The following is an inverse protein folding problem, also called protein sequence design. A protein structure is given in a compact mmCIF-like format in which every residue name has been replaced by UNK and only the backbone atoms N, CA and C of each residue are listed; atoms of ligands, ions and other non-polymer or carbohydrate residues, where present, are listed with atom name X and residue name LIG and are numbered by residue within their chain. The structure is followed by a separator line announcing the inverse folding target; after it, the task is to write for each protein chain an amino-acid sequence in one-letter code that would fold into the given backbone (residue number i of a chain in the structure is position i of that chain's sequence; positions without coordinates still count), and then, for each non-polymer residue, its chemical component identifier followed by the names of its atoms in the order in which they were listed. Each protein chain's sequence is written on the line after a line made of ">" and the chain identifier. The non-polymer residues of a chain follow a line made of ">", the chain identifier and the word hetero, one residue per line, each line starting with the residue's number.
data_IF_769765407277
#
_entry.id   IF_769765407277
#
_cell.length_a   1.000
_cell.length_b   1.000
_cell.length_c   1.000
_cell.angle_alpha   90.00
_cell.angle_beta   90.00
_cell.angle_gamma   90.00
#
_symmetry.space_group_name_H-M   'P 1'
#
loop_
_entity.id
_entity.type
_entity.pdbx_description
1 polymer ?
#
# COMPACT_ATOMS: atom_id res chain seq x y z
N UNK A 1 53.17 65.25 7.71
CA UNK A 1 53.32 63.62 7.56
C UNK A 1 52.14 63.07 8.87
N UNK A 2 51.45 61.95 8.39
CA UNK A 2 50.16 61.48 9.43
C UNK A 2 49.92 60.61 8.81
N UNK A 3 49.42 59.17 9.15
CA UNK A 3 49.49 57.72 8.45
C UNK A 3 48.23 57.42 8.22
N UNK A 4 48.42 56.68 7.21
CA UNK A 4 46.83 55.96 6.71
C UNK A 4 46.19 55.08 7.71
N UNK A 5 44.70 55.09 7.32
CA UNK A 5 44.10 53.74 8.30
C UNK A 5 43.43 52.99 6.79
N UNK A 6 44.20 51.82 6.66
CA UNK A 6 43.76 50.70 5.82
C UNK A 6 42.62 50.06 6.51
N UNK A 7 41.38 50.17 6.16
CA UNK A 7 40.52 49.20 6.37
C UNK A 7 40.30 48.16 6.11
N UNK A 8 40.48 47.12 7.11
CA UNK A 8 40.31 45.63 6.29
C UNK A 8 38.99 44.94 5.95
N UNK A 9 39.30 44.66 4.74
CA UNK A 9 37.23 44.24 4.30
C UNK A 9 37.76 42.67 4.54
N UNK A 10 36.91 42.18 5.64
CA UNK A 10 36.96 40.73 5.96
C UNK A 10 35.80 40.00 5.01
N UNK A 11 36.32 39.61 4.13
CA UNK A 11 35.74 38.11 3.55
C UNK A 11 35.15 37.08 4.31
N UNK A 12 34.17 37.31 4.19
CA UNK A 12 33.54 36.19 5.05
C UNK A 12 33.06 35.17 3.82
N UNK A 13 34.43 33.84 3.80
CA UNK A 13 33.96 32.59 2.82
C UNK A 13 32.67 31.93 3.69
N UNK A 14 31.31 32.09 2.43
CA UNK A 14 30.22 31.42 2.75
C UNK A 14 30.69 30.15 2.19
N UNK A 15 31.32 29.35 3.06
CA UNK A 15 31.09 27.57 2.70
C UNK A 15 29.61 27.47 2.46
N UNK A 16 29.18 27.29 1.07
CA UNK A 16 28.08 26.35 1.34
C UNK A 16 28.05 24.77 1.75
N UNK A 17 27.43 24.90 2.74
CA UNK A 17 26.73 23.82 3.52
C UNK A 17 26.32 22.91 2.62
N UNK A 18 27.36 22.18 1.97
CA UNK A 18 26.51 20.98 1.22
C UNK A 18 25.69 20.06 2.20
N UNK A 19 24.55 20.18 1.92
CA UNK A 19 24.06 19.21 3.19
C UNK A 19 24.44 18.09 2.97
N UNK A 20 24.95 17.54 2.75
CA UNK A 20 25.30 15.60 2.48
C UNK A 20 24.20 15.38 3.18
N UNK A 21 22.86 14.61 2.08
CA UNK A 21 21.81 13.90 2.46
C UNK A 21 22.72 12.47 2.62
N UNK A 22 22.72 12.20 4.11
CA UNK A 22 22.90 10.92 4.13
C UNK A 22 22.28 9.77 3.51
N UNK A 23 22.14 9.64 2.16
CA UNK A 23 21.71 8.41 1.77
C UNK A 23 21.30 6.86 2.59
N UNK A 24 20.01 7.45 2.31
CA UNK A 24 19.69 6.35 3.29
C UNK A 24 19.54 4.85 2.72
N UNK A 25 20.60 4.10 3.28
CA UNK A 25 20.54 2.81 2.85
C UNK A 25 19.25 1.63 3.18
N UNK A 26 18.39 1.44 2.40
CA UNK A 26 17.44 0.81 2.22
C UNK A 26 17.51 -0.60 2.71
N UNK A 27 17.42 -1.41 3.82
CA UNK A 27 17.06 -3.00 3.33
C UNK A 27 16.60 -3.97 3.01
N UNK A 28 16.83 -3.48 1.00
CA UNK A 28 16.21 -4.28 0.43
C UNK A 28 15.89 -6.03 0.47
N UNK A 29 17.43 -6.50 0.88
CA UNK A 29 16.74 -7.78 1.49
C UNK A 29 16.17 -8.51 2.37
N UNK A 30 15.79 -7.29 3.04
CA UNK A 30 14.44 -7.86 4.06
C UNK A 30 13.18 -7.91 3.55
N UNK A 31 12.66 -9.35 3.66
CA UNK A 31 11.92 -9.72 3.08
C UNK A 31 10.56 -8.72 3.72
N UNK A 32 9.67 -8.80 2.63
CA UNK A 32 8.24 -7.15 2.31
C UNK A 32 7.19 -7.81 4.10
N UNK A 33 7.06 -8.84 4.15
CA UNK A 33 6.56 -8.79 5.64
C UNK A 33 6.82 -8.78 6.36
N UNK A 34 7.91 -8.31 6.78
CA UNK A 34 9.30 -8.22 7.96
C UNK A 34 9.26 -6.50 7.79
N UNK A 35 8.82 -5.82 6.71
CA UNK A 35 8.95 -4.33 7.14
C UNK A 35 7.52 -3.86 8.09
N UNK A 36 8.24 -3.29 8.77
CA UNK A 36 7.57 -2.14 9.64
C UNK A 36 6.71 -1.22 8.99
N UNK A 37 5.49 -0.46 9.60
CA UNK A 37 4.57 0.22 8.84
C UNK A 37 5.52 1.45 8.95
N UNK A 38 6.37 1.91 9.78
CA UNK A 38 7.32 3.06 9.78
C UNK A 38 8.45 3.14 8.82
N UNK A 39 9.16 2.21 8.47
CA UNK A 39 9.91 1.88 7.13
C UNK A 39 8.99 2.01 5.93
N UNK A 40 7.83 1.30 6.02
CA UNK A 40 7.24 1.11 4.41
C UNK A 40 6.64 2.74 4.05
N UNK A 41 6.23 3.40 5.24
CA UNK A 41 5.55 4.89 4.96
C UNK A 41 6.98 5.74 4.74
N UNK A 42 8.04 5.56 5.20
CA UNK A 42 9.27 6.28 5.11
C UNK A 42 9.69 6.00 3.52
N UNK A 43 9.79 4.63 2.82
CA UNK A 43 10.55 4.69 1.62
C UNK A 43 9.04 4.97 0.94
N UNK A 44 8.22 4.56 1.06
CA UNK A 44 7.07 4.74 0.07
C UNK A 44 6.93 6.49 -0.41
N UNK A 45 6.94 7.48 0.46
CA UNK A 45 7.25 8.47 -0.10
C UNK A 45 8.18 9.58 0.52
N UNK A 46 9.30 9.13 0.56
CA UNK A 46 10.70 9.11 0.06
C UNK A 46 10.87 10.06 -1.67
N UNK A 47 11.13 10.98 -1.41
CA UNK A 47 10.78 11.96 -2.71
C UNK A 47 11.88 11.03 -4.42
N UNK A 48 13.16 10.47 -3.20
CA UNK A 48 14.02 10.11 -4.41
C UNK A 48 13.62 8.74 -4.68
N UNK A 49 13.15 7.83 -3.74
CA UNK A 49 12.50 6.53 -4.11
C UNK A 49 11.27 6.93 -5.25
N UNK A 50 10.62 7.54 -4.99
CA UNK A 50 9.28 7.86 -5.48
C UNK A 50 9.90 8.43 -7.17
N UNK A 51 10.95 9.14 -7.42
CA UNK A 51 11.78 9.74 -8.47
C UNK A 51 12.12 8.09 -9.06
N UNK A 52 12.94 7.37 -8.29
CA UNK A 52 13.39 6.08 -8.76
C UNK A 52 12.46 5.46 -9.62
N UNK A 53 11.70 5.04 -8.52
CA UNK A 53 9.87 4.17 -9.25
C UNK A 53 9.55 4.75 -10.08
N UNK A 54 9.47 5.99 -10.87
CA UNK A 54 8.87 6.47 -11.74
C UNK A 54 9.68 6.27 -12.82
N UNK A 55 10.87 6.64 -13.08
CA UNK A 55 11.90 6.09 -13.88
C UNK A 55 11.88 4.86 -13.52
N UNK A 56 12.09 4.02 -13.30
CA UNK A 56 11.54 2.31 -13.05
C UNK A 56 10.28 1.87 -14.14
N UNK A 57 9.42 2.23 -13.46
CA UNK A 57 7.72 2.21 -14.20
C UNK A 57 8.02 2.61 -15.68
N UNK A 58 8.88 4.03 -16.46
CA UNK A 58 9.11 4.27 -17.43
C UNK A 58 9.41 3.22 -18.35
N UNK A 59 10.81 2.83 -18.14
CA UNK A 59 11.44 1.87 -18.78
C UNK A 59 10.89 -0.03 -18.85
N UNK A 60 9.76 -0.21 -18.09
CA UNK A 60 9.17 -1.47 -18.13
C UNK A 60 8.18 -1.15 -19.72
N UNK A 61 8.11 -2.54 -20.12
CA UNK A 61 7.45 -2.43 -21.08
C UNK A 61 5.72 -2.50 -20.99
N UNK A 62 4.92 -1.83 -21.55
CA UNK A 62 3.66 -1.73 -21.14
C UNK A 62 2.92 -2.69 -20.49
N UNK A 63 3.09 -3.84 -20.78
CA UNK A 63 2.72 -5.33 -20.73
C UNK A 63 2.95 -5.66 -19.28
N UNK A 64 4.40 -5.17 -18.71
CA UNK A 64 4.30 -5.43 -17.27
C UNK A 64 3.84 -4.54 -16.75
N UNK A 65 2.66 -3.00 -16.85
CA UNK A 65 3.06 -2.31 -16.11
C UNK A 65 1.34 -2.46 -15.61
N UNK A 66 0.33 -3.60 -16.68
CA UNK A 66 -0.64 -4.02 -16.24
C UNK A 66 -1.57 -4.86 -17.41
N UNK A 67 -2.28 -6.05 -17.75
CA UNK A 67 -3.19 -6.07 -18.49
C UNK A 67 -4.52 -5.66 -18.07
N UNK A 68 -4.27 -4.21 -19.16
CA UNK A 68 -5.43 -3.75 -19.23
C UNK A 68 -5.69 -2.05 -18.62
N UNK A 69 -4.79 -1.66 -17.76
CA UNK A 69 -5.77 -0.42 -17.15
C UNK A 69 -3.97 0.92 -18.04
N UNK A 70 -4.48 1.61 -18.55
CA UNK A 70 -3.98 2.75 -19.14
C UNK A 70 -2.97 3.18 -17.81
N UNK A 71 -1.26 3.39 -18.42
CA UNK A 71 -0.08 3.63 -17.52
C UNK A 71 -0.84 5.47 -17.43
N UNK A 72 -0.57 6.08 -16.25
CA UNK A 72 -1.08 7.54 -16.26
C UNK A 72 -0.03 8.12 -17.23
N UNK A 73 -0.45 9.18 -17.69
CA UNK A 73 0.79 9.83 -18.68
C UNK A 73 1.68 10.61 -17.88
N UNK A 74 3.09 10.79 -18.13
CA UNK A 74 4.09 11.01 -17.55
C UNK A 74 3.22 12.98 -17.25
N UNK A 75 3.24 13.18 -16.43
CA UNK A 75 3.22 14.66 -15.90
C UNK A 75 1.73 15.19 -15.70
N UNK A 76 1.19 14.41 -15.02
CA UNK A 76 -0.63 14.55 -14.72
C UNK A 76 -0.30 14.49 -13.30
N UNK A 77 0.45 14.22 -12.75
CA UNK A 77 0.44 14.86 -11.15
C UNK A 77 -0.11 13.76 -10.16
N UNK A 78 -0.13 12.67 -11.04
CA UNK A 78 -0.66 11.20 -10.08
C UNK A 78 0.58 10.71 -10.41
N UNK A 79 1.84 10.46 -9.56
CA UNK A 79 2.17 9.91 -8.72
C UNK A 79 2.63 8.29 -9.17
N UNK A 80 3.76 8.05 -9.25
CA UNK A 80 4.35 6.41 -9.78
C UNK A 80 3.37 5.15 -9.13
N UNK A 81 2.83 4.70 -9.73
CA UNK A 81 1.68 4.18 -9.54
C UNK A 81 2.73 2.35 -8.46
N UNK A 82 1.80 2.23 -7.65
CA UNK A 82 2.99 1.26 -6.66
C UNK A 82 2.50 -0.30 -7.44
N UNK A 83 3.59 -0.76 -7.95
CA UNK A 83 3.41 -2.46 -8.23
C UNK A 83 4.14 -3.51 -7.12
N UNK A 84 2.92 -4.30 -6.62
CA UNK A 84 3.42 -5.22 -5.96
C UNK A 84 4.34 -6.31 -6.10
N UNK A 85 4.76 -6.31 -7.62
CA UNK A 85 5.38 -7.01 -8.37
C UNK A 85 6.80 -6.58 -7.97
N UNK A 86 7.24 -5.45 -8.16
CA UNK A 86 8.22 -4.73 -8.10
C UNK A 86 8.75 -4.15 -6.68
N UNK A 87 7.63 -3.84 -5.87
CA UNK A 87 8.10 -2.80 -4.74
C UNK A 87 7.00 -3.24 -3.35
N UNK A 88 6.63 -5.05 -3.42
CA UNK A 88 5.95 -5.36 -2.18
C UNK A 88 5.86 -4.65 -0.64
N UNK A 89 7.10 -4.51 -0.57
CA UNK A 89 7.13 -3.87 0.96
C UNK A 89 6.65 -2.40 0.75
N UNK A 90 5.94 -1.96 -0.22
CA UNK A 90 5.00 -0.68 -0.02
C UNK A 90 3.85 -0.76 0.47
N UNK A 91 3.77 -2.05 0.21
CA UNK A 91 2.13 -2.04 0.42
C UNK A 91 2.19 -2.22 2.04
N UNK A 92 0.49 -1.50 2.78
CA UNK A 92 0.39 -2.05 3.88
C UNK A 92 -0.16 -3.54 4.22
N UNK A 93 -0.25 -3.89 5.26
CA UNK A 93 -1.05 -5.14 5.71
C UNK A 93 -2.54 -4.39 5.38
N UNK A 94 -3.17 -3.61 5.52
CA UNK A 94 -4.67 -3.62 5.63
C UNK A 94 -5.01 -3.16 3.94
N UNK A 95 -4.13 -2.65 2.96
CA UNK A 95 -4.12 -3.07 1.81
C UNK A 95 -3.80 -3.78 0.93
N UNK A 96 -2.94 -5.10 1.54
CA UNK A 96 -3.32 -5.90 0.93
C UNK A 96 -4.15 -7.00 1.54
N UNK A 97 -5.02 -6.78 2.74
CA UNK A 97 -6.13 -7.36 3.28
C UNK A 97 -7.11 -7.55 2.81
N UNK A 98 -7.11 -5.81 2.35
CA UNK A 98 -8.73 -5.36 1.50
C UNK A 98 -8.84 -5.97 0.59
N UNK A 99 -7.46 -6.31 -0.99
CA UNK A 99 -7.27 -6.90 -2.24
C UNK A 99 -7.65 -8.45 -1.59
N UNK A 100 -7.17 -8.71 -0.78
CA UNK A 100 -7.31 -10.50 -0.29
C UNK A 100 -8.78 -10.30 -0.45
N UNK A 101 -9.75 -9.63 0.19
CA UNK A 101 -10.86 -9.95 0.56
C UNK A 101 -11.85 -9.81 -0.78
N UNK A 102 -11.12 -8.56 -1.45
CA UNK A 102 -12.03 -7.98 -2.56
C UNK A 102 -11.57 -8.94 -4.05
N UNK A 103 -11.38 -9.95 -4.19
CA UNK A 103 -10.46 -10.33 -5.02
C UNK A 103 -10.64 -12.06 -4.53
N UNK A 104 -11.44 -12.53 -3.22
CA UNK A 104 -11.76 -14.25 -2.75
C UNK A 104 -13.23 -13.86 -2.31
N UNK A 105 -14.04 -12.53 -2.04
CA UNK A 105 -15.27 -12.39 -1.75
C UNK A 105 -15.74 -11.37 -3.04
N UNK A 106 -16.05 -11.93 -4.26
CA UNK A 106 -16.61 -11.09 -5.03
C UNK A 106 -18.11 -10.14 -4.65
N UNK A 107 -18.11 -9.17 -5.06
CA UNK A 107 -19.73 -8.72 -4.93
C UNK A 107 -20.75 -9.10 -6.21
N UNK A 108 -22.02 -9.11 -5.66
CA UNK A 108 -23.00 -9.41 -6.70
C UNK A 108 -22.68 -8.94 -7.98
N UNK A 109 -22.63 -9.47 -8.99
CA UNK A 109 -22.31 -9.24 -10.52
C UNK A 109 -20.53 -9.74 -11.04
N UNK A 110 -19.62 -10.42 -9.76
CA UNK A 110 -18.56 -9.97 -10.43
C UNK A 110 -18.18 -11.35 -10.57
N UNK A 111 -19.24 -12.66 -10.83
CA UNK A 111 -18.77 -13.97 -11.16
C UNK A 111 -17.53 -15.12 -9.74
N UNK A 112 -17.61 -16.19 -9.79
CA UNK A 112 -17.03 -16.79 -9.36
C UNK A 112 -15.15 -16.06 -8.92
N UNK A 113 -14.66 -16.11 -7.94
CA UNK A 113 -13.54 -15.52 -7.70
C UNK A 113 -12.22 -16.99 -8.36
N UNK A 114 -11.45 -16.52 -9.35
CA UNK A 114 -10.93 -17.14 -9.73
C UNK A 114 -9.36 -16.95 -8.94
N UNK A 115 -8.78 -16.23 -8.06
CA UNK A 115 -8.04 -16.21 -7.44
C UNK A 115 -7.60 -17.16 -6.34
N UNK A 116 -9.17 -17.64 -5.48
CA UNK A 116 -9.11 -18.59 -4.36
C UNK A 116 -7.81 -19.91 -4.82
N UNK A 117 -8.13 -20.48 -6.04
CA UNK A 117 -6.98 -21.74 -5.90
C UNK A 117 -5.55 -21.40 -5.64
N UNK A 118 -5.45 -20.27 -6.89
CA UNK A 118 -3.49 -20.22 -6.67
C UNK A 118 -3.40 -19.52 -5.21
N UNK A 119 -4.46 -19.12 -4.08
CA UNK A 119 -4.04 -18.91 -2.78
C UNK A 119 -4.20 -19.56 -1.79
N UNK A 120 -4.82 -20.94 -2.15
CA UNK A 120 -4.94 -21.88 -1.70
C UNK A 120 -3.83 -23.01 -1.37
N UNK A 121 -3.17 -22.74 -2.85
CA UNK A 121 -1.83 -23.93 -2.88
C UNK A 121 -0.51 -22.88 -1.92
N UNK A 122 -0.53 -21.99 -1.91
CA UNK A 122 0.19 -21.34 -0.74
C UNK A 122 0.31 -21.32 0.37
N UNK A 123 -1.62 -20.79 0.72
CA UNK A 123 -2.01 -21.23 1.96
C UNK A 123 -2.05 -22.79 2.77
N UNK A 124 -1.49 -23.56 1.60
CA UNK A 124 -1.42 -25.06 2.11
C UNK A 124 0.47 -25.12 2.66
N UNK A 125 1.15 -24.58 1.86
CA UNK A 125 2.41 -24.55 1.98
C UNK A 125 2.86 -23.85 3.48
N UNK A 126 1.79 -22.77 3.87
CA UNK A 126 1.90 -22.35 5.40
C UNK A 126 0.88 -22.90 6.38
N UNK A 127 0.55 -23.86 6.03
CA UNK A 127 0.07 -24.74 7.11
C UNK A 127 -1.49 -23.92 7.56
N UNK A 128 -2.25 -23.71 6.67
CA UNK A 128 -3.28 -22.74 6.82
C UNK A 128 -4.41 -23.85 7.12
N UNK A 129 -4.45 -24.84 6.52
CA UNK A 129 -5.35 -26.13 6.78
C UNK A 129 -6.49 -26.34 5.20
N UNK A 130 -7.67 -26.74 5.06
CA UNK A 130 -8.62 -26.83 4.04
C UNK A 130 -9.79 -26.05 4.27
N UNK A 131 -9.61 -25.33 5.81
CA UNK A 131 -10.97 -24.67 6.04
C UNK A 131 -10.68 -22.74 5.96
N UNK A 132 -9.19 -22.46 5.41
CA UNK A 132 -8.69 -21.05 5.39
C UNK A 132 -10.44 -19.96 5.24
N UNK A 133 -10.67 -20.58 4.18
CA UNK A 133 -12.12 -19.30 3.70
C UNK A 133 -12.75 -19.57 4.41
N UNK A 134 -13.28 -20.33 5.33
CA UNK A 134 -14.17 -20.30 5.95
C UNK A 134 -13.68 -19.58 7.44
N UNK A 135 -12.27 -20.03 7.74
CA UNK A 135 -11.99 -19.25 8.68
C UNK A 135 -11.96 -17.71 8.36
N UNK A 136 -11.27 -17.33 7.36
CA UNK A 136 -11.12 -15.57 6.87
C UNK A 136 -12.31 -15.34 6.89
N UNK A 137 -13.60 -16.06 6.03
CA UNK A 137 -14.44 -15.56 6.32
C UNK A 137 -15.25 -14.71 7.32
N UNK A 138 -15.24 -16.25 8.35
CA UNK A 138 -16.06 -15.42 10.17
C UNK A 138 -15.11 -14.50 10.39
N UNK A 139 -13.45 -14.24 10.06
CA UNK A 139 -12.59 -13.37 10.84
C UNK A 139 -13.26 -12.01 10.03
N UNK A 140 -14.01 -12.09 9.09
CA UNK A 140 -14.40 -10.86 8.06
C UNK A 140 -15.75 -10.32 7.89
N UNK A 141 -16.60 -10.74 8.47
CA UNK A 141 -18.04 -11.16 8.41
C UNK A 141 -18.33 -9.74 8.51
N UNK A 142 -18.38 -8.88 9.52
CA UNK A 142 -18.96 -7.57 9.53
C UNK A 142 -18.41 -6.51 8.38
N UNK A 143 -16.85 -6.81 8.00
CA UNK A 143 -16.55 -6.14 7.08
C UNK A 143 -16.72 -6.80 5.44
N UNK A 144 -17.02 -7.42 5.13
CA UNK A 144 -18.33 -8.45 4.13
C UNK A 144 -19.65 -7.57 4.39
N UNK A 145 -20.48 -7.92 5.15
CA UNK A 145 -21.53 -7.23 5.65
C UNK A 145 -21.81 -5.65 5.00
N UNK A 146 -20.58 -4.90 5.50
CA UNK A 146 -20.77 -3.61 5.22
C UNK A 146 -20.49 -3.31 3.80
N UNK A 147 -19.93 -3.50 3.31
CA UNK A 147 -19.07 -4.03 1.75
C UNK A 147 -20.19 -4.37 1.08
N UNK A 148 -20.96 -5.06 1.22
CA UNK A 148 -22.22 -5.61 0.53
C UNK A 148 -23.64 -4.57 0.44
N UNK A 149 -23.78 -3.68 2.04
CA UNK A 149 -24.70 -3.05 2.46
C UNK A 149 -24.42 -1.62 1.19
N UNK A 150 -22.85 -1.01 1.30
CA UNK A 150 -22.28 -0.15 0.51
C UNK A 150 -22.73 0.06 -0.97
N UNK A 151 -21.97 -1.51 -1.21
CA UNK A 151 -22.59 -1.90 -2.82
C UNK A 151 -23.64 -1.31 -3.24
N UNK A 152 -24.87 -2.44 -2.17
CA UNK A 152 -26.40 -1.95 -2.54
C UNK A 152 -26.56 -0.93 -2.22
N UNK A 153 -26.19 0.18 -1.41
CA UNK A 153 -26.19 1.70 -1.66
C UNK A 153 -25.66 2.37 -2.57
N UNK A 154 -24.52 2.18 -3.49
CA UNK A 154 -24.05 2.68 -4.01
C UNK A 154 -24.69 2.46 -5.65
N UNK A 155 -25.61 1.46 -5.53
CA UNK A 155 -26.04 0.68 -6.58
C UNK A 155 -28.01 1.51 -6.55
N UNK A 156 -27.85 1.55 -5.50
CA UNK A 156 -28.95 2.36 -5.94
C UNK A 156 -29.08 3.90 -5.44
N UNK A 157 -28.08 4.89 -5.38
CA UNK A 157 -27.87 5.62 -4.99
C UNK A 157 -27.34 6.47 -6.50
N UNK A 158 -27.23 5.90 -7.26
CA UNK A 158 -27.76 6.41 -8.68
C UNK A 158 -28.32 7.25 -8.41
N UNK A 159 -29.34 7.72 -7.88
CA UNK A 159 -30.70 7.98 -7.72
C UNK A 159 -30.55 9.41 -7.05
N UNK A 160 -29.32 9.46 -5.58
CA UNK A 160 -29.51 10.87 -4.93
C UNK A 160 -28.10 10.55 -4.15
N UNK A 161 -27.08 11.54 -4.24
CA UNK A 161 -25.80 11.73 -3.71
C UNK A 161 -26.06 11.85 -1.95
N UNK A 162 -25.43 10.68 -1.34
CA UNK A 162 -25.42 11.05 0.11
C UNK A 162 -24.17 10.39 0.57
N UNK A 163 -22.98 10.92 1.65
CA UNK A 163 -21.86 10.27 1.79
C UNK A 163 -21.89 8.96 2.23
N UNK A 164 -20.76 7.85 1.92
CA UNK A 164 -20.73 6.39 1.85
C UNK A 164 -20.24 6.70 3.87
N UNK A 165 -20.26 5.50 4.30
CA UNK A 165 -19.81 5.31 5.89
C UNK A 165 -18.63 5.21 6.09
N UNK A 166 -17.59 5.94 5.63
CA UNK A 166 -15.95 5.47 5.31
C UNK A 166 -15.76 4.86 6.50
N UNK A 167 -15.99 5.32 7.61
CA UNK A 167 -15.10 5.40 8.66
C UNK A 167 -15.53 3.89 9.37
N UNK A 168 -16.65 3.43 9.49
CA UNK A 168 -17.46 2.03 9.78
C UNK A 168 -16.58 0.89 8.99
N UNK A 169 -16.91 1.00 7.76
CA UNK A 169 -16.31 0.09 6.85
C UNK A 169 -14.87 0.30 7.05
N UNK A 170 -13.77 1.44 7.01
CA UNK A 170 -12.75 1.52 7.46
C UNK A 170 -12.30 0.58 8.81
N UNK A 171 -13.03 0.69 9.99
CA UNK A 171 -12.86 0.11 11.02
C UNK A 171 -12.88 -1.46 11.07
N UNK A 172 -14.45 -2.37 10.33
CA UNK A 172 -14.39 -3.10 10.55
C UNK A 172 -13.30 -4.18 9.46
N UNK A 173 -12.34 -3.55 8.21
CA UNK A 173 -11.53 -3.88 7.90
C UNK A 173 -10.51 -4.20 8.45
N UNK A 174 -10.35 -3.22 9.51
CA UNK A 174 -9.01 -3.00 10.27
C UNK A 174 -8.69 -3.91 11.44
N UNK A 175 -10.43 -3.94 11.99
CA UNK A 175 -10.88 -5.45 12.91
C UNK A 175 -11.08 -6.95 12.11
N UNK A 176 -10.97 -6.92 11.14
CA UNK A 176 -11.11 -8.27 10.49
C UNK A 176 -9.84 -8.38 10.07
N UNK A 177 -8.97 -7.68 9.64
CA UNK A 177 -6.91 -8.12 9.70
C UNK A 177 -6.98 -8.27 11.23
N UNK A 178 -7.03 -7.94 11.87
CA UNK A 178 -6.79 -8.06 13.62
C UNK A 178 -7.19 -9.49 13.68
N UNK A 179 -8.19 -9.89 13.55
CA UNK A 179 -8.98 -10.84 13.61
C UNK A 179 -8.26 -12.02 12.92
N UNK A 180 -8.18 -11.71 11.48
CA UNK A 180 -7.22 -12.90 10.91
C UNK A 180 -5.85 -13.16 11.31
N UNK A 181 -5.01 -11.83 12.36
CA UNK A 181 -3.95 -12.07 12.79
C UNK A 181 -4.16 -12.99 14.05
N UNK A 182 -5.13 -13.04 14.41
CA UNK A 182 -5.40 -14.22 15.83
C UNK A 182 -5.58 -15.37 15.28
N UNK A 183 -6.46 -15.45 14.10
CA UNK A 183 -6.46 -16.79 13.80
C UNK A 183 -6.16 -17.27 13.25
N UNK A 184 -4.98 -16.97 12.56
CA UNK A 184 -3.89 -17.84 11.30
C UNK A 184 -2.37 -17.36 12.07
N UNK A 185 -1.92 -16.63 12.66
CA UNK A 185 -0.83 -15.75 13.67
C UNK A 185 -0.38 -14.92 12.25
N UNK A 186 -0.07 -13.76 13.35
CA UNK A 186 0.60 -12.67 12.52
C UNK A 186 1.89 -12.85 11.19
N UNK A 187 2.72 -13.82 11.70
CA UNK A 187 4.01 -13.64 10.73
C UNK A 187 3.23 -14.73 9.19
N UNK A 188 2.67 -15.81 9.45
CA UNK A 188 2.23 -16.24 8.36
C UNK A 188 1.13 -15.90 7.45
N UNK A 189 0.21 -15.14 8.15
CA UNK A 189 -0.63 -14.51 7.45
C UNK A 189 0.02 -13.31 6.74
N UNK A 190 0.86 -12.65 7.58
CA UNK A 190 1.25 -11.30 6.13
C UNK A 190 2.27 -12.44 5.57
N UNK A 191 3.20 -13.17 5.25
CA UNK A 191 3.29 -13.86 4.69
C UNK A 191 2.37 -14.74 3.18
N UNK A 192 1.32 -15.21 3.93
CA UNK A 192 0.47 -15.54 2.54
C UNK A 192 0.12 -13.93 1.42
N UNK A 193 -0.25 -12.83 2.38
CA UNK A 193 -0.39 -11.30 1.84
C UNK A 193 0.40 -10.64 1.04
N UNK A 194 1.98 -11.33 1.45
CA UNK A 194 3.07 -10.60 0.66
C UNK A 194 3.65 -11.47 -0.70
N UNK A 195 3.03 -13.01 -0.56
CA UNK A 195 3.53 -13.77 -1.84
C UNK A 195 2.03 -13.71 -2.44
N UNK A 196 0.94 -13.91 -1.95
CA UNK A 196 -0.30 -14.28 -2.90
C UNK A 196 -0.73 -12.82 -3.17
N UNK A 197 -0.79 -11.80 -2.83
CA UNK A 197 -1.88 -10.83 -3.32
C UNK A 197 -0.98 -9.56 -3.61
N UNK A 198 0.22 -9.42 -2.60
CA UNK A 198 1.60 -8.00 -3.02
C UNK A 198 1.42 -7.92 -4.90
N UNK A 199 1.79 -9.37 -5.20
CA UNK A 199 2.12 -9.33 -6.67
C UNK A 199 0.80 -9.47 -7.34
N UNK A 200 -0.08 -9.52 -7.04
CA UNK A 200 -1.27 -8.92 -7.94
C UNK A 200 -2.12 -7.68 -7.64
N UNK A 201 -1.88 -7.12 -6.34
CA UNK A 201 -2.05 -5.89 -6.06
C UNK A 201 -0.94 -4.58 -7.04
N UNK A 202 -2.08 -3.47 -7.30
CA UNK A 202 -1.45 -2.17 -8.08
C UNK A 202 -2.67 -0.79 -7.72
N UNK A 203 -1.67 -0.01 -6.71
CA UNK A 203 -2.38 0.93 -5.95
C UNK A 203 -1.86 2.71 -6.27
N UNK A 204 -2.48 3.38 -6.63
CA UNK A 204 -2.28 4.92 -6.44
C UNK A 204 -1.62 5.48 -5.32
N UNK A 205 -1.00 6.31 -5.16
CA UNK A 205 -0.81 7.19 -3.80
C UNK A 205 -1.75 7.31 -3.54
N UNK A 206 -1.85 6.73 -2.03
CA UNK A 206 -2.69 7.55 -1.20
C UNK A 206 -1.90 8.85 -0.55
N UNK A 207 -2.13 9.56 -0.05
CA UNK A 207 -1.96 10.68 1.23
C UNK A 207 -1.21 9.67 2.45
N UNK A 208 0.12 10.65 2.86
CA UNK A 208 0.51 9.69 3.83
C UNK A 208 -0.38 8.73 5.06
N UNK A 209 -1.14 10.62 5.87
CA UNK A 209 -1.75 10.75 6.60
C UNK A 209 -3.40 9.43 6.40
N UNK A 210 -3.93 10.03 5.57
CA UNK A 210 -4.80 8.78 5.03
C UNK A 210 -4.82 7.06 4.86
N UNK A 211 -2.94 7.07 4.36
CA UNK A 211 -2.81 5.46 5.24
C UNK A 211 -2.57 4.87 6.34
N UNK A 212 -1.98 6.14 7.05
CA UNK A 212 -1.62 5.97 8.60
C UNK A 212 -2.93 5.43 9.49
N UNK A 213 -3.58 6.58 8.78
CA UNK A 213 -5.32 6.40 9.81
C UNK A 213 -5.72 5.30 9.17
N UNK A 214 -5.73 4.92 8.12
CA UNK A 214 -6.59 3.46 7.18
C UNK A 214 -5.94 1.91 8.20
N UNK A 215 -4.62 2.41 8.20
CA UNK A 215 -3.78 1.29 8.98
C UNK A 215 -3.94 1.43 10.33
N UNK A 216 -4.41 2.46 10.86
CA UNK A 216 -4.55 2.68 12.44
C UNK A 216 -6.49 2.24 12.97
N UNK A 217 -7.24 1.69 11.34
CA UNK A 217 -8.90 1.87 12.07
C UNK A 217 -9.29 3.01 11.89
N UNK A 218 -8.95 3.92 11.34
CA UNK A 218 -10.05 5.45 11.24
C UNK A 218 -10.03 6.27 12.50
N UNK A 219 -9.06 5.75 13.80
CA UNK A 219 -8.99 6.75 14.59
C UNK A 219 -8.23 8.25 14.26
#
# INVERSE_FOLDING_TARGET
>A
MRPGVFGLIGLALLAPAALAQEEKAWDDAKPAWRWTLEERMAKRFDPAEVEARAKKAASLPRMELIAGEPVPEPGTGSDSPLNGTLNPELYTPGELYRTLIELTYPLPGDGPSVWREPIEEQAASLGFGSDLWWRLRRASDEYLALRLEDFRGAMAQKAAHGPVPGDELCRARFEGLQAAYREFGRAKFLQLLYFSIATVSHASIAERDNLLRLEGGCQ
#
